data_IF_112237013011
#
_entry.id   IF_112237013011
#
_cell.length_a   1.000
_cell.length_b   1.000
_cell.length_c   1.000
_cell.angle_alpha   90.00
_cell.angle_beta   90.00
_cell.angle_gamma   90.00
#
_symmetry.space_group_name_H-M   'P 1'
#
loop_
_entity.id
_entity.type
_entity.pdbx_description
1 polymer ?
#
# COMPACT_ATOMS: atom_id res chain seq x y z
N UNK A 1 11.46 -10.96 11.56
CA UNK A 1 11.36 -9.94 10.97
C UNK A 1 9.97 -9.50 10.43
N UNK A 2 9.45 -10.57 10.13
CA UNK A 2 8.48 -10.70 8.72
C UNK A 2 7.31 -11.80 10.22
N UNK A 3 6.76 -11.08 11.10
CA UNK A 3 6.28 -12.12 12.34
C UNK A 3 5.06 -11.05 12.48
N UNK A 4 3.59 -10.98 12.55
CA UNK A 4 2.48 -10.26 13.33
C UNK A 4 2.56 -10.27 14.88
N UNK A 5 3.23 -9.49 15.51
CA UNK A 5 3.65 -9.56 16.99
C UNK A 5 2.32 -9.40 17.97
N UNK A 6 1.37 -8.60 17.05
CA UNK A 6 0.06 -7.64 17.18
C UNK A 6 -0.89 -7.45 16.25
N UNK A 7 -2.12 -6.87 16.52
CA UNK A 7 -3.00 -6.26 15.71
C UNK A 7 -2.61 -5.22 15.02
N UNK A 8 -1.61 -4.06 15.48
CA UNK A 8 -0.96 -3.08 14.33
C UNK A 8 -0.06 -3.69 13.54
N UNK A 9 0.75 -4.92 14.15
CA UNK A 9 1.55 -5.50 12.67
C UNK A 9 0.94 -6.49 11.36
N UNK A 10 -0.17 -6.23 11.31
CA UNK A 10 -1.01 -6.69 10.79
C UNK A 10 -1.14 -5.65 9.39
N UNK A 11 -0.67 -6.95 8.60
CA UNK A 11 -0.50 -5.57 6.76
C UNK A 11 -1.91 -5.23 6.92
N UNK A 12 -3.31 -5.33 7.01
CA UNK A 12 -4.17 -4.09 7.04
C UNK A 12 -4.24 -3.29 8.06
N UNK A 13 -3.81 -3.12 9.06
CA UNK A 13 -3.49 -2.26 10.16
C UNK A 13 -2.51 -1.06 9.54
N UNK A 14 -1.29 -1.39 9.13
CA UNK A 14 -0.64 -0.86 8.19
C UNK A 14 -1.18 -0.19 6.69
N UNK A 15 -1.43 -0.79 6.51
CA UNK A 15 -2.27 -0.01 5.24
C UNK A 15 -3.45 0.70 5.36
N UNK A 16 -3.84 0.87 6.59
CA UNK A 16 -5.21 1.65 7.30
C UNK A 16 -4.55 2.74 7.51
N UNK A 17 -3.34 2.81 8.37
CA UNK A 17 -3.03 3.78 8.93
C UNK A 17 -1.76 4.56 7.56
N UNK A 18 -1.09 3.72 6.88
CA UNK A 18 -0.59 4.43 5.36
C UNK A 18 -1.66 5.81 4.92
N UNK A 19 -3.10 5.16 4.87
CA UNK A 19 -3.92 5.81 3.92
C UNK A 19 -4.35 6.86 4.45
N UNK A 20 -4.67 7.08 6.21
CA UNK A 20 -4.56 7.94 6.70
C UNK A 20 -3.86 9.00 6.71
N UNK A 21 -2.56 8.74 6.47
CA UNK A 21 -1.27 9.36 6.13
C UNK A 21 -1.54 10.41 4.69
N UNK A 22 -2.26 9.70 3.81
CA UNK A 22 -2.03 10.51 2.74
C UNK A 22 -1.81 9.61 1.55
N UNK A 23 -0.56 8.50 2.34
CA UNK A 23 -0.11 7.28 1.09
C UNK A 23 -1.50 6.66 0.26
N UNK A 24 -0.56 6.59 -1.16
CA UNK A 24 -1.21 5.98 -2.08
C UNK A 24 -0.96 3.83 -2.08
N UNK A 25 -2.29 3.16 -1.46
CA UNK A 25 -2.04 2.28 -0.83
C UNK A 25 -2.36 0.93 -1.79
N UNK A 26 -2.36 0.40 -2.90
CA UNK A 26 -2.63 -1.16 -3.20
C UNK A 26 -2.74 -2.22 -2.63
N UNK A 27 -3.78 -3.11 -2.69
CA UNK A 27 -3.81 -4.40 -2.26
C UNK A 27 -3.45 -5.67 -3.10
N UNK A 28 -2.62 -5.06 -4.33
CA UNK A 28 -2.28 -6.63 -5.16
C UNK A 28 -0.74 -5.97 -5.56
N UNK A 29 -0.04 -6.66 -5.07
CA UNK A 29 1.47 -6.29 -6.03
C UNK A 29 1.45 -6.01 -7.23
N UNK A 30 0.32 -6.40 -8.11
CA UNK A 30 0.07 -6.82 -9.47
C UNK A 30 -0.37 -4.85 -9.82
N UNK A 31 -0.72 -4.36 -8.83
CA UNK A 31 -1.03 -2.88 -9.13
C UNK A 31 -0.33 -1.82 -8.95
N UNK A 32 0.78 -2.03 -7.97
CA UNK A 32 1.84 -0.99 -7.67
C UNK A 32 2.30 -0.74 -9.37
N UNK A 33 2.69 -1.31 -10.66
CA UNK A 33 2.95 -0.20 -11.31
C UNK A 33 2.19 0.25 -12.39
N UNK A 34 0.84 -0.47 -12.44
CA UNK A 34 -0.89 0.53 -12.92
C UNK A 34 -1.11 2.25 -12.16
N UNK A 35 -0.74 1.57 -10.89
CA UNK A 35 -1.11 2.70 -9.98
C UNK A 35 0.14 3.92 -10.09
N UNK A 36 1.37 3.76 -10.18
CA UNK A 36 2.33 4.70 -10.39
C UNK A 36 2.32 5.18 -11.72
N UNK A 37 1.78 4.46 -12.57
CA UNK A 37 1.76 5.06 -14.12
C UNK A 37 0.20 6.20 -14.30
N UNK A 38 -0.84 6.01 -13.75
CA UNK A 38 -2.01 6.71 -13.31
C UNK A 38 -0.96 8.21 -12.29
N UNK A 39 -0.24 8.02 -11.05
CA UNK A 39 0.15 8.98 -10.56
C UNK A 39 1.22 10.20 -11.76
N UNK A 40 1.97 9.64 -12.26
CA UNK A 40 3.35 10.39 -12.93
C UNK A 40 2.78 10.75 -14.07
N UNK A 41 1.36 10.20 -15.02
CA UNK A 41 1.33 10.48 -15.91
C UNK A 41 1.76 9.68 -16.98
N UNK A 42 2.54 8.81 -16.65
CA UNK A 42 3.04 7.66 -18.08
C UNK A 42 2.43 6.74 -18.47
N UNK A 43 2.50 6.03 -19.49
CA UNK A 43 1.53 5.32 -20.24
C UNK A 43 1.95 4.45 -19.22
N UNK A 44 1.16 3.09 -19.00
CA UNK A 44 1.43 1.73 -18.09
C UNK A 44 1.59 0.94 -19.06
#
# INVERSE_FOLDING_TARGET
GAIVGGDDDTAQAKKAILRECGVEVVDSPAHIGPRMAELFGVKA
#
